data_IF_983979465472
#
_entry.id   IF_983979465472
#
_cell.length_a   1.000
_cell.length_b   1.000
_cell.length_c   1.000
_cell.angle_alpha   90.00
_cell.angle_beta   90.00
_cell.angle_gamma   90.00
#
_symmetry.space_group_name_H-M   'P 1'
#
loop_
_entity.id
_entity.type
_entity.pdbx_description
1 polymer ?
#
# COMPACT_ATOMS: atom_id res chain seq x y z
N UNK A 1 26.47 18.23 -5.29
CA UNK A 1 26.24 18.41 -6.65
C UNK A 1 25.24 17.11 -6.78
N UNK A 2 23.60 17.97 -7.19
CA UNK A 2 23.08 16.52 -7.62
C UNK A 2 23.26 15.73 -8.83
N UNK A 3 24.07 14.30 -8.52
CA UNK A 3 24.07 13.82 -10.08
C UNK A 3 22.63 13.58 -10.33
N UNK A 4 23.32 14.08 -11.99
CA UNK A 4 22.40 14.25 -12.75
C UNK A 4 22.06 13.11 -13.36
N UNK A 5 20.57 12.90 -12.90
CA UNK A 5 19.65 11.51 -13.14
C UNK A 5 19.86 10.61 -15.04
N UNK A 6 20.34 9.91 -15.00
CA UNK A 6 20.71 9.32 -16.21
C UNK A 6 19.87 9.39 -16.99
N UNK A 7 20.29 9.95 -18.31
CA UNK A 7 19.19 10.19 -19.38
C UNK A 7 18.68 8.37 -19.90
N UNK A 8 17.05 8.30 -19.47
CA UNK A 8 17.37 6.86 -20.47
C UNK A 8 17.42 6.72 -21.65
N UNK A 9 18.33 6.82 -22.46
CA UNK A 9 18.22 6.78 -23.99
C UNK A 9 18.95 5.45 -24.56
N UNK A 10 18.62 4.02 -24.26
CA UNK A 10 18.25 2.67 -24.89
C UNK A 10 16.91 2.07 -25.46
N UNK A 11 17.44 1.89 -26.28
CA UNK A 11 16.08 0.91 -26.91
C UNK A 11 15.43 -0.58 -26.11
N UNK A 12 16.43 -0.90 -25.06
CA UNK A 12 16.67 -1.97 -24.10
C UNK A 12 16.47 -1.74 -23.39
N UNK A 13 15.75 -0.76 -22.26
CA UNK A 13 15.06 -0.49 -20.93
C UNK A 13 14.03 -1.27 -20.70
N UNK A 14 14.18 -2.09 -19.93
CA UNK A 14 12.97 -2.77 -19.22
C UNK A 14 11.95 -1.60 -18.57
N UNK A 15 11.39 -1.05 -18.99
CA UNK A 15 10.53 0.22 -18.47
C UNK A 15 9.65 -0.65 -17.25
N UNK A 16 8.86 -1.66 -17.34
CA UNK A 16 8.13 -2.72 -16.43
C UNK A 16 9.12 -3.03 -15.60
N UNK A 17 10.60 -3.30 -15.59
CA UNK A 17 11.24 -3.53 -14.46
C UNK A 17 11.32 -1.87 -13.14
N UNK A 18 11.93 -0.95 -14.42
CA UNK A 18 12.50 0.51 -13.97
C UNK A 18 11.31 0.85 -13.16
N UNK A 19 9.73 0.91 -13.46
CA UNK A 19 8.60 1.16 -13.20
C UNK A 19 8.48 0.41 -11.89
N UNK A 20 8.41 -1.18 -11.69
CA UNK A 20 8.20 -1.77 -10.36
C UNK A 20 9.06 -1.72 -9.43
N UNK A 21 10.70 -1.23 -9.73
CA UNK A 21 11.49 -1.26 -8.80
C UNK A 21 10.93 -0.03 -8.11
N UNK A 22 11.08 1.13 -9.38
CA UNK A 22 10.68 2.59 -8.52
C UNK A 22 9.40 2.70 -7.40
N UNK A 23 8.11 1.76 -7.62
CA UNK A 23 7.48 1.65 -6.92
C UNK A 23 7.56 0.82 -5.68
N UNK A 24 9.09 -0.34 -6.04
CA UNK A 24 9.26 -1.22 -4.74
C UNK A 24 9.87 -0.21 -3.21
N UNK A 25 10.77 0.67 -3.95
CA UNK A 25 11.30 1.68 -3.16
C UNK A 25 9.96 2.15 -2.23
N UNK A 26 9.23 3.14 -3.29
CA UNK A 26 8.13 4.08 -2.37
C UNK A 26 7.67 2.60 -1.55
N UNK A 27 7.29 1.95 -1.88
CA UNK A 27 6.55 0.93 -1.36
C UNK A 27 7.34 0.70 0.39
N UNK A 28 8.39 0.35 0.17
CA UNK A 28 9.33 -0.08 0.90
C UNK A 28 9.17 1.27 2.11
N UNK A 29 9.26 2.46 1.75
CA UNK A 29 9.88 3.76 2.17
C UNK A 29 8.39 3.87 2.88
N UNK A 30 7.26 3.97 2.11
CA UNK A 30 6.18 3.98 3.02
C UNK A 30 5.51 3.13 3.97
N UNK A 31 6.17 1.50 3.90
CA UNK A 31 5.71 0.75 5.44
C UNK A 31 6.56 1.27 6.01
N UNK A 32 8.08 1.50 5.79
CA UNK A 32 8.60 2.32 7.34
C UNK A 32 8.09 3.57 8.37
N UNK A 33 7.80 4.14 6.93
CA UNK A 33 7.23 5.44 7.34
C UNK A 33 5.93 5.11 8.37
N UNK A 34 4.65 4.26 7.73
CA UNK A 34 3.54 3.33 8.36
C UNK A 34 3.80 3.03 9.66
N UNK A 35 4.94 1.96 10.16
CA UNK A 35 5.46 1.53 10.87
C UNK A 35 5.83 2.51 12.16
N UNK A 36 6.47 3.21 12.04
CA UNK A 36 7.19 4.76 12.60
C UNK A 36 5.55 4.97 13.02
N UNK A 37 5.09 5.74 12.28
CA UNK A 37 3.64 6.44 12.97
C UNK A 37 2.66 5.81 13.40
N UNK A 38 2.84 4.53 13.50
CA UNK A 38 1.86 3.76 14.09
C UNK A 38 2.28 3.60 15.69
N UNK A 39 3.63 3.14 15.76
CA UNK A 39 4.36 3.19 16.86
C UNK A 39 4.06 4.46 17.54
N UNK A 40 4.14 5.86 17.07
CA UNK A 40 4.49 7.14 18.06
C UNK A 40 2.82 7.55 18.21
N UNK A 41 1.67 6.87 17.59
CA UNK A 41 0.32 7.21 17.47
C UNK A 41 -0.18 6.56 19.22
N UNK A 42 0.37 4.87 19.03
CA UNK A 42 0.01 4.26 20.30
C UNK A 42 0.82 4.35 21.42
N UNK A 43 2.43 4.81 21.53
CA UNK A 43 2.83 5.61 22.49
C UNK A 43 2.10 6.83 22.86
N UNK A 44 1.82 8.05 22.31
CA UNK A 44 1.05 8.98 22.59
C UNK A 44 -0.30 9.11 23.23
N UNK A 45 -1.16 7.52 22.62
CA UNK A 45 -2.81 7.44 23.04
C UNK A 45 -2.42 6.64 24.62
N UNK A 46 -1.38 5.98 24.95
CA UNK A 46 -1.03 5.50 26.25
C UNK A 46 -0.43 6.69 26.71
N UNK A 47 -0.20 7.52 26.82
CA UNK A 47 0.30 8.37 27.70
C UNK A 47 -0.61 9.67 27.65
N UNK A 48 -1.41 9.75 27.02
CA UNK A 48 -2.87 10.23 27.43
C UNK A 48 -3.76 9.72 28.11
N UNK A 49 -4.13 8.37 27.54
CA UNK A 49 -5.15 7.86 28.36
C UNK A 49 -4.43 7.75 30.07
N UNK A 50 -3.72 7.74 30.51
CA UNK A 50 -2.67 7.80 31.58
C UNK A 50 -2.70 8.58 32.62
N UNK A 51 -3.12 10.07 31.71
CA UNK A 51 -3.30 11.44 32.24
C UNK A 51 -1.47 12.40 32.31
N UNK A 52 -0.49 11.36 32.02
CA UNK A 52 0.99 11.06 32.62
C UNK A 52 1.59 12.64 32.24
N UNK A 53 1.51 13.22 32.78
CA UNK A 53 2.06 14.79 32.47
C UNK A 53 1.84 15.63 31.13
N UNK A 54 2.29 17.12 31.09
CA UNK A 54 1.47 17.71 30.22
C UNK A 54 2.35 17.73 28.64
N UNK A 55 3.07 16.63 28.40
CA UNK A 55 3.52 15.73 27.51
C UNK A 55 2.71 15.80 26.16
N UNK A 56 1.56 15.09 26.14
CA UNK A 56 0.58 14.88 24.75
C UNK A 56 -0.54 15.44 25.37
N UNK A 57 -1.29 16.59 24.33
CA UNK A 57 -2.60 17.15 24.44
C UNK A 57 -3.48 16.13 23.47
N UNK A 58 -4.93 16.34 23.42
CA UNK A 58 -5.62 15.60 22.10
C UNK A 58 -5.32 16.32 20.91
N UNK A 59 -4.75 17.73 20.50
CA UNK A 59 -4.58 18.23 19.31
C UNK A 59 -3.74 17.29 18.86
N UNK A 60 -2.48 17.00 19.49
CA UNK A 60 -1.40 16.06 19.18
C UNK A 60 -2.21 14.60 18.61
N UNK A 61 -2.55 13.64 19.51
CA UNK A 61 -3.74 12.67 19.29
C UNK A 61 -4.43 12.61 17.97
N UNK A 62 -4.73 13.61 17.73
CA UNK A 62 -5.35 14.15 16.50
C UNK A 62 -4.97 14.11 15.56
N UNK A 63 -3.49 14.43 15.38
CA UNK A 63 -2.78 15.39 14.45
C UNK A 63 -2.14 13.59 14.09
N UNK A 64 -1.48 12.78 15.24
CA UNK A 64 -1.10 11.73 14.79
C UNK A 64 -2.35 10.29 14.36
N UNK A 65 -3.05 10.38 14.39
CA UNK A 65 -4.65 9.90 13.97
C UNK A 65 -4.28 9.98 12.23
N UNK A 66 -4.43 11.22 12.15
CA UNK A 66 -4.12 11.73 10.81
C UNK A 66 -3.15 11.06 10.35
N UNK A 67 -2.00 11.31 10.49
CA UNK A 67 -0.34 10.50 10.19
C UNK A 67 -0.74 9.59 10.00
N UNK A 68 -1.30 9.11 11.01
CA UNK A 68 -1.08 6.98 10.73
C UNK A 68 -2.34 6.86 9.67
N UNK A 69 -3.30 7.34 9.36
CA UNK A 69 -4.42 7.54 8.43
C UNK A 69 -4.00 8.11 6.93
N UNK A 70 -3.18 8.67 6.82
CA UNK A 70 -3.21 9.67 5.25
C UNK A 70 -1.61 8.38 5.08
N UNK A 71 -0.75 7.90 5.69
CA UNK A 71 0.59 7.17 5.48
C UNK A 71 -0.27 5.47 5.06
N UNK A 72 -1.36 4.97 5.57
CA UNK A 72 -1.82 3.92 5.21
C UNK A 72 -2.27 4.08 4.14
N UNK A 73 -3.07 5.05 3.56
CA UNK A 73 -4.01 5.51 2.66
C UNK A 73 -2.43 5.27 1.61
N UNK A 74 -1.22 5.99 1.88
CA UNK A 74 -0.32 6.14 0.78
C UNK A 74 0.38 4.75 0.15
N UNK A 75 0.92 3.90 1.55
CA UNK A 75 1.20 2.54 1.59
C UNK A 75 0.05 1.61 0.61
N UNK A 76 -0.88 1.72 1.15
CA UNK A 76 -1.94 0.70 0.26
C UNK A 76 -1.73 1.30 -1.45
N UNK A 77 -1.97 2.37 -1.78
CA UNK A 77 -1.66 3.40 -3.00
C UNK A 77 -0.46 2.28 -3.51
N UNK A 78 0.93 2.52 -2.90
CA UNK A 78 1.77 2.41 -3.42
C UNK A 78 2.18 0.68 -3.49
N UNK A 79 1.73 -0.48 -2.78
CA UNK A 79 1.93 -1.55 -2.42
C UNK A 79 0.17 -1.96 -3.99
N UNK A 80 -0.19 -1.35 -3.93
CA UNK A 80 -1.42 -1.49 -5.63
C UNK A 80 -0.51 -1.37 -6.84
N UNK A 81 -0.03 -0.46 -6.68
CA UNK A 81 1.03 0.17 -7.88
C UNK A 81 2.22 -0.73 -7.97
N UNK A 82 2.74 -1.24 -7.29
CA UNK A 82 3.62 -2.48 -6.96
C UNK A 82 3.32 -3.24 -7.58
N UNK A 83 2.05 -4.43 -7.14
CA UNK A 83 1.42 -5.23 -7.37
C UNK A 83 1.32 -5.07 -9.04
N UNK A 84 0.80 -3.83 -9.45
CA UNK A 84 0.21 -3.56 -10.67
C UNK A 84 1.39 -3.93 -11.79
N UNK A 85 2.44 -3.05 -11.50
CA UNK A 85 4.09 -3.25 -12.15
C UNK A 85 4.64 -4.61 -12.16
N UNK A 86 4.45 -5.45 -11.04
CA UNK A 86 5.11 -6.95 -11.43
C UNK A 86 4.45 -7.47 -11.86
N UNK A 87 2.80 -7.30 -12.18
CA UNK A 87 2.32 -8.41 -12.92
C UNK A 87 2.46 -7.96 -14.54
N UNK A 88 2.74 -6.76 -14.50
CA UNK A 88 3.23 -5.93 -15.70
C UNK A 88 4.82 -7.02 -16.36
N UNK A 89 5.69 -6.57 -15.78
CA UNK A 89 6.48 -7.18 -15.60
C UNK A 89 6.95 -8.30 -16.14
N UNK A 90 6.08 -9.31 -15.10
CA UNK A 90 5.64 -10.71 -15.60
C UNK A 90 5.40 -11.36 -16.97
N UNK A 91 4.57 -9.97 -17.52
CA UNK A 91 3.95 -10.05 -18.88
C UNK A 91 4.59 -10.12 -19.80
N UNK A 92 5.42 -8.90 -19.91
CA UNK A 92 6.65 -8.73 -20.46
C UNK A 92 7.49 -9.68 -20.72
N UNK A 93 7.56 -10.32 -19.71
CA UNK A 93 8.70 -11.60 -19.95
C UNK A 93 8.13 -12.99 -19.92
N UNK A 94 6.89 -12.61 -20.41
CA UNK A 94 6.13 -14.14 -21.18
C UNK A 94 6.12 -15.26 -19.77
N UNK A 95 6.05 -14.38 -18.24
CA UNK A 95 6.38 -15.60 -17.29
C UNK A 95 5.08 -15.80 -16.83
N UNK A 96 4.53 -16.91 -15.76
CA UNK A 96 3.65 -17.45 -15.27
C UNK A 96 2.78 -15.80 -14.39
N UNK A 97 1.45 -15.06 -14.17
CA UNK A 97 1.19 -14.10 -13.80
C UNK A 97 1.34 -14.90 -12.36
N UNK A 98 1.77 -14.08 -11.10
CA UNK A 98 1.70 -14.07 -9.97
C UNK A 98 -0.31 -13.78 -10.01
N UNK A 99 -0.87 -14.58 -8.27
CA UNK A 99 -2.14 -14.11 -8.33
C UNK A 99 -2.51 -12.94 -7.92
N UNK A 100 -3.81 -12.06 -8.43
CA UNK A 100 -3.93 -11.10 -7.55
C UNK A 100 -3.98 -11.09 -6.25
N UNK A 101 -3.42 -10.22 -5.79
CA UNK A 101 -4.15 -9.93 -3.84
C UNK A 101 -5.53 -8.83 -4.13
N UNK A 102 -6.67 -9.33 -3.99
CA UNK A 102 -8.26 -9.23 -4.05
C UNK A 102 -8.11 -7.77 -2.75
N UNK A 103 -7.82 -7.99 -1.76
CA UNK A 103 -7.78 -7.16 -0.57
C UNK A 103 -7.01 -6.50 -0.94
N UNK A 104 -6.18 -5.82 -1.26
CA UNK A 104 -5.59 -4.68 -1.67
C UNK A 104 -6.36 -3.64 -2.78
N UNK A 105 -6.70 -4.50 -4.20
CA UNK A 105 -7.01 -3.63 -5.15
C UNK A 105 -8.58 -3.27 -4.54
N UNK A 106 -9.39 -3.99 -3.47
CA UNK A 106 -10.76 -3.65 -3.10
C UNK A 106 -10.40 -2.30 -2.16
N UNK A 107 -9.43 -2.43 -1.01
CA UNK A 107 -8.92 -1.32 -0.52
C UNK A 107 -8.26 -0.04 -1.22
N UNK A 108 -7.74 -0.24 -2.48
CA UNK A 108 -7.22 0.72 -3.39
C UNK A 108 -8.60 1.73 -3.89
N UNK A 109 -9.28 0.93 -4.53
CA UNK A 109 -10.55 1.58 -4.97
C UNK A 109 -11.73 2.67 -4.09
N UNK A 110 -11.71 1.75 -2.90
CA UNK A 110 -12.25 2.34 -1.93
C UNK A 110 -11.86 3.52 -1.74
N UNK A 111 -10.68 3.57 -0.99
CA UNK A 111 -9.58 4.98 -1.31
C UNK A 111 -9.51 6.20 -2.17
N UNK A 112 -9.71 5.46 -3.49
CA UNK A 112 -9.67 6.37 -4.62
C UNK A 112 -11.24 7.03 -4.99
N UNK A 113 -12.04 6.49 -4.34
CA UNK A 113 -13.33 6.90 -4.34
C UNK A 113 -14.24 7.15 -2.90
N UNK A 114 -13.03 7.61 -1.95
CA UNK A 114 -13.70 8.17 -0.69
C UNK A 114 -14.14 9.53 -1.12
N UNK A 115 -14.05 10.26 -2.13
CA UNK A 115 -14.28 11.88 -1.98
C UNK A 115 -15.76 11.59 -2.60
N UNK A 116 -16.19 10.75 -3.07
CA UNK A 116 -17.75 10.84 -3.65
C UNK A 116 -18.18 9.51 -2.77
N UNK A 117 -17.91 9.45 -1.37
CA UNK A 117 -18.78 8.90 -0.81
C UNK A 117 -19.54 9.75 0.47
N UNK A 118 -20.79 8.94 1.03
CA UNK A 118 -21.36 9.67 2.11
C UNK A 118 -20.74 8.67 3.22
N UNK A 119 -20.39 10.26 4.01
CA UNK A 119 -19.72 10.01 5.33
C UNK A 119 -20.57 10.24 6.64
N UNK A 120 -20.95 8.90 7.56
CA UNK A 120 -21.39 9.01 8.42
C UNK A 120 -20.31 9.94 9.71
N UNK A 121 -20.60 11.09 10.22
CA UNK A 121 -19.77 11.41 11.71
C UNK A 121 -19.96 10.89 12.57
N UNK A 122 -21.05 10.09 13.53
CA UNK A 122 -21.16 9.89 14.32
C UNK A 122 -20.31 8.36 14.38
N UNK A 123 -20.62 7.62 13.45
CA UNK A 123 -19.77 6.14 13.25
C UNK A 123 -18.61 6.51 12.61
N UNK A 124 -18.20 7.42 11.71
CA UNK A 124 -16.85 7.66 11.25
C UNK A 124 -16.50 5.91 10.25
N UNK A 125 -17.89 6.43 9.50
CA UNK A 125 -18.10 5.06 8.22
C UNK A 125 -18.34 5.78 6.85
N UNK A 126 -17.91 5.48 6.01
CA UNK A 126 -18.10 5.60 4.65
C UNK A 126 -18.93 4.97 3.68
N UNK A 127 -19.48 5.64 2.85
CA UNK A 127 -20.59 4.32 2.02
C UNK A 127 -20.80 4.96 0.85
N UNK A 128 -21.26 3.93 0.09
CA UNK A 128 -21.50 4.34 -1.56
C UNK A 128 -22.58 5.61 -1.99
N UNK A 129 -22.42 6.24 -2.46
CA UNK A 129 -22.60 7.29 -2.41
C UNK A 129 -24.34 6.69 -3.80
N UNK A 130 -23.92 6.18 -4.59
CA UNK A 130 -25.11 6.07 -6.13
C UNK A 130 -25.15 4.36 -5.35
N UNK A 131 -26.38 3.95 -6.26
CA UNK A 131 -26.98 2.35 -6.64
C UNK A 131 -26.34 1.64 -7.23
N UNK A 132 -25.61 2.30 -8.24
CA UNK A 132 -24.46 2.24 -9.60
C UNK A 132 -22.95 1.91 -9.15
N UNK A 133 -22.77 1.97 -7.73
CA UNK A 133 -21.57 2.01 -7.41
C UNK A 133 -21.39 0.60 -6.06
N UNK A 134 -22.47 0.56 -6.09
CA UNK A 134 -22.75 -1.31 -5.91
C UNK A 134 -21.41 -2.46 -5.61
N UNK A 135 -21.05 -2.30 -7.25
CA UNK A 135 -20.10 -2.86 -8.03
C UNK A 135 -18.47 -2.54 -7.59
N UNK A 136 -18.47 -1.63 -7.30
CA UNK A 136 -16.75 -0.55 -7.69
C UNK A 136 -16.67 0.10 -6.11
N UNK A 137 -15.46 0.52 -5.61
CA UNK A 137 -15.04 1.50 -4.78
C UNK A 137 -15.63 1.10 -3.80
N UNK A 138 -15.99 2.11 -2.38
CA UNK A 138 -16.93 1.22 -1.15
C UNK A 138 -17.61 0.35 -1.34
N UNK A 139 -18.73 -0.01 -2.50
CA UNK A 139 -19.62 -0.32 -2.57
C UNK A 139 -19.26 -1.85 -2.92
N UNK A 140 -18.06 -2.02 -3.27
CA UNK A 140 -17.41 -3.73 -3.49
C UNK A 140 -16.80 -4.33 -1.85
N UNK A 141 -16.76 -3.41 -1.26
CA UNK A 141 -16.16 -3.89 0.39
C UNK A 141 -17.64 -4.78 0.89
N UNK A 142 -16.59 -5.95 1.97
CA UNK A 142 -17.58 -6.05 3.25
C UNK A 142 -18.78 -5.34 3.46
N UNK A 143 -20.08 -5.23 3.64
CA UNK A 143 -21.04 -4.56 4.15
C UNK A 143 -21.15 -3.23 3.47
N UNK A 144 -20.70 -2.98 2.20
CA UNK A 144 -20.59 -1.65 1.47
C UNK A 144 -20.05 -0.30 2.28
N UNK A 145 -19.02 -0.76 3.31
CA UNK A 145 -18.68 0.27 4.55
C UNK A 145 -17.39 0.14 4.49
N UNK A 146 -16.73 1.38 4.61
CA UNK A 146 -15.70 1.91 4.98
C UNK A 146 -15.31 2.48 5.80
N UNK A 147 -14.81 1.83 6.78
CA UNK A 147 -14.31 2.38 8.62
C UNK A 147 -13.47 3.77 8.05
N UNK A 148 -13.64 5.00 8.09
CA UNK A 148 -12.67 6.09 8.19
C UNK A 148 -11.97 6.41 9.47
N UNK A 149 -12.38 5.88 10.61
CA UNK A 149 -11.85 6.42 12.16
C UNK A 149 -10.85 5.55 12.50
N UNK A 150 -10.08 5.27 13.58
CA UNK A 150 -9.31 4.51 14.18
C UNK A 150 -9.95 3.94 14.85
N UNK A 151 -10.99 2.82 14.50
CA UNK A 151 -11.71 2.17 15.43
C UNK A 151 -10.47 0.96 16.61
N UNK A 152 -10.88 0.92 17.69
CA UNK A 152 -10.57 -0.10 18.71
C UNK A 152 -10.19 -1.30 18.43
N UNK A 153 -10.74 -1.90 16.97
CA UNK A 153 -10.82 -3.51 16.64
C UNK A 153 -9.94 -3.63 16.12
N UNK A 154 -8.57 -2.89 15.78
CA UNK A 154 -7.58 -2.77 15.47
C UNK A 154 -7.22 -3.05 13.86
N UNK A 155 -8.67 -3.17 12.59
CA UNK A 155 -8.81 -3.48 11.94
C UNK A 155 -8.38 -1.77 11.05
N UNK A 156 -7.58 -1.86 9.85
CA UNK A 156 -7.52 -0.92 8.56
C UNK A 156 -8.99 -0.96 7.79
N UNK A 157 -9.57 0.32 8.07
CA UNK A 157 -10.75 0.02 7.54
C UNK A 157 -11.44 -0.56 7.40
N UNK A 158 -11.59 -1.49 8.61
CA UNK A 158 -12.67 -2.68 8.66
C UNK A 158 -12.34 -3.90 7.91
N UNK A 159 -11.41 -3.68 7.45
CA UNK A 159 -11.14 -5.08 6.29
C UNK A 159 -9.66 -6.20 6.37
N UNK A 160 -8.66 -5.87 7.00
CA UNK A 160 -7.48 -6.34 7.50
C UNK A 160 -6.69 -5.48 8.68
N UNK A 161 -6.26 -5.99 9.56
CA UNK A 161 -5.15 -5.93 10.49
C UNK A 161 -3.96 -5.07 9.70
N UNK A 162 -3.68 -4.09 10.76
CA UNK A 162 -2.21 -3.53 10.09
C UNK A 162 -1.41 -4.80 10.00
N UNK A 163 -1.24 -6.16 10.58
CA UNK A 163 0.26 -6.61 10.16
C UNK A 163 -0.26 -7.79 9.04
N UNK A 164 -1.58 -7.26 8.70
CA UNK A 164 -1.68 -8.27 7.09
C UNK A 164 -1.51 -7.57 6.04
N UNK A 165 -1.55 -5.99 6.16
CA UNK A 165 -0.74 -5.24 5.41
C UNK A 165 0.25 -5.24 4.86
N UNK A 166 1.34 -5.19 5.76
CA UNK A 166 3.09 -5.00 6.23
C UNK A 166 2.92 -6.93 5.65
N UNK A 167 2.13 -7.94 5.68
CA UNK A 167 2.57 -9.09 5.52
C UNK A 167 2.59 -9.05 3.79
N UNK A 168 1.21 -8.73 3.55
CA UNK A 168 1.14 -8.13 1.94
C UNK A 168 1.91 -7.54 1.38
N UNK A 169 2.60 -6.91 1.69
CA UNK A 169 3.64 -5.71 1.10
C UNK A 169 4.95 -6.30 1.08
N UNK A 170 5.36 -7.30 1.93
CA UNK A 170 6.32 -7.94 2.40
C UNK A 170 6.97 -8.92 1.45
N UNK A 171 5.37 -9.48 1.04
CA UNK A 171 4.82 -10.45 0.06
C UNK A 171 4.99 -10.06 -1.29
N UNK A 172 4.65 -8.86 -1.53
CA UNK A 172 5.13 -8.48 -3.27
C UNK A 172 6.54 -7.75 -3.18
N UNK A 173 6.87 -7.28 -2.22
CA UNK A 173 8.56 -7.29 -2.29
C UNK A 173 9.71 -8.46 -2.16
N UNK A 174 9.20 -9.15 -1.41
CA UNK A 174 9.78 -10.73 -2.21
C UNK A 174 9.52 -11.49 -3.21
N UNK A 175 8.10 -11.54 -3.80
CA UNK A 175 8.01 -11.47 -5.09
C UNK A 175 8.89 -11.21 -6.31
N UNK A 176 8.81 -9.72 -6.33
CA UNK A 176 9.79 -8.79 -6.99
C UNK A 176 11.50 -9.04 -6.97
N UNK A 177 11.78 -9.61 -5.77
CA UNK A 177 13.08 -10.17 -5.51
C UNK A 177 13.41 -11.49 -6.49
N UNK A 178 12.18 -12.31 -6.11
CA UNK A 178 12.53 -13.55 -6.81
C UNK A 178 12.29 -13.68 -8.16
N UNK A 179 11.65 -12.65 -9.00
CA UNK A 179 11.46 -12.66 -10.22
C UNK A 179 13.16 -11.97 -10.46
N UNK A 180 13.42 -11.23 -10.11
CA UNK A 180 14.83 -10.97 -10.77
C UNK A 180 16.17 -11.66 -10.62
N UNK A 181 16.59 -12.57 -9.24
CA UNK A 181 17.01 -13.74 -9.52
C UNK A 181 17.00 -14.81 -10.58
N UNK A 182 15.68 -15.10 -10.61
CA UNK A 182 15.03 -16.22 -11.68
C UNK A 182 15.42 -15.52 -13.02
N UNK A 183 15.46 -14.18 -12.98
CA UNK A 183 16.08 -14.08 -14.12
C UNK A 183 17.52 -14.07 -15.07
N UNK A 184 17.76 -13.50 -13.99
CA UNK A 184 19.51 -13.27 -13.45
C UNK A 184 19.89 -15.11 -13.51
N UNK A 185 19.07 -15.83 -13.54
CA UNK A 185 19.64 -17.16 -13.39
C UNK A 185 19.26 -17.63 -14.71
N UNK A 186 18.68 -17.16 -15.44
CA UNK A 186 17.82 -17.71 -16.96
C UNK A 186 19.00 -17.03 -17.80
N UNK A 187 19.38 -15.73 -17.25
CA UNK A 187 20.51 -14.96 -18.29
C UNK A 187 21.81 -15.58 -18.16
N UNK A 188 21.89 -16.24 -17.03
CA UNK A 188 23.26 -17.45 -16.74
C UNK A 188 23.14 -18.75 -17.52
N UNK A 189 22.33 -18.61 -17.52
CA UNK A 189 21.98 -20.20 -18.25
C UNK A 189 22.02 -20.04 -19.50
N UNK A 190 21.40 -19.46 -20.46
CA UNK A 190 21.52 -18.75 -21.76
C UNK A 190 22.76 -18.56 -22.32
N UNK A 191 23.61 -17.76 -21.55
CA UNK A 191 25.36 -17.44 -21.46
C UNK A 191 26.11 -19.01 -21.76
N UNK A 192 25.85 -19.56 -21.12
CA UNK A 192 26.91 -20.37 -20.53
C UNK A 192 25.80 -21.31 -21.13
N UNK A 193 24.69 -21.61 -22.23
CA UNK A 193 24.39 -23.31 -23.10
C UNK A 193 25.25 -22.36 -24.60
N UNK A 194 25.91 -21.43 -24.59
CA UNK A 194 26.80 -21.23 -25.88
C UNK A 194 25.96 -21.26 -27.19
N UNK A 195 24.57 -20.70 -27.18
CA UNK A 195 24.19 -20.53 -28.14
C UNK A 195 23.57 -19.03 -28.17
#
# INVERSE_FOLDING_TARGET
>A
MPDTLQTFDSDGDDIPLMLARSWADATFEMLELSRKRRSDYRWMSRTYDRMEGDAVDLAMLHRAIREVWSTDCLLILSASNLEAWIRKLYRARRRKLPEPLKHLKQLRNAIEHLDDANIDEETWTATARLQQSKKSGIGALPNQELAIGISGDGLLFGILSHDDLEGLVRGLLSELSQELDDYAQDWYDFVNSGR
#
